data_IF_076928755632
#
_entry.id   IF_076928755632
#
_cell.length_a   1.000
_cell.length_b   1.000
_cell.length_c   1.000
_cell.angle_alpha   90.00
_cell.angle_beta   90.00
_cell.angle_gamma   90.00
#
_symmetry.space_group_name_H-M   'P 1'
#
loop_
_entity.id
_entity.type
_entity.pdbx_description
1 polymer ?
#
# COMPACT_ATOMS: atom_id res chain seq x y z
N UNK A 1 -12.09 6.50 -5.08
CA UNK A 1 -10.91 6.87 -5.12
C UNK A 1 -10.38 5.68 -4.28
N UNK A 2 -9.47 5.21 -4.89
CA UNK A 2 -7.96 4.79 -4.11
C UNK A 2 -7.40 5.65 -3.41
N UNK A 3 -6.82 5.93 -1.84
CA UNK A 3 -6.69 6.13 -1.38
C UNK A 3 -4.87 6.70 -1.64
N UNK A 4 -4.31 7.52 -1.84
CA UNK A 4 -2.91 7.69 -1.69
C UNK A 4 -2.23 7.51 -0.61
N UNK A 5 -1.11 6.61 -0.78
CA UNK A 5 -0.54 6.26 0.18
C UNK A 5 0.37 7.34 1.46
N UNK A 6 -0.03 8.39 0.62
CA UNK A 6 0.33 9.49 1.72
C UNK A 6 -1.20 10.18 2.66
N UNK A 7 -2.23 9.61 1.63
CA UNK A 7 -3.59 9.92 2.67
C UNK A 7 -3.13 8.60 3.96
N UNK A 8 -2.69 7.73 3.47
CA UNK A 8 -2.81 6.36 4.92
C UNK A 8 -1.62 7.31 5.92
N UNK A 9 -0.69 7.88 5.65
CA UNK A 9 -0.08 8.33 6.74
C UNK A 9 -0.59 9.48 7.28
N UNK A 10 -1.40 10.13 6.45
CA UNK A 10 -1.84 11.76 7.56
C UNK A 10 -2.95 10.93 7.96
N UNK A 11 -3.56 9.66 7.99
CA UNK A 11 -4.47 9.70 8.63
C UNK A 11 -3.78 8.11 10.35
N UNK A 12 -2.99 7.88 10.26
CA UNK A 12 -2.27 7.38 10.74
C UNK A 12 -1.43 8.55 11.89
N UNK A 13 -0.80 9.48 11.60
CA UNK A 13 -0.58 10.58 12.44
C UNK A 13 -1.20 11.50 12.81
N UNK A 14 -2.66 11.68 12.27
CA UNK A 14 -3.88 12.03 13.07
C UNK A 14 -4.09 11.21 14.02
N UNK A 15 -3.73 9.69 14.17
CA UNK A 15 -4.61 8.95 15.01
C UNK A 15 -5.58 8.18 14.90
N UNK A 16 -6.33 8.44 13.40
CA UNK A 16 -7.10 7.73 12.99
C UNK A 16 -6.77 6.50 12.12
N UNK A 17 -6.58 5.69 12.95
CA UNK A 17 -5.63 4.11 12.63
C UNK A 17 -7.01 3.04 11.83
N UNK A 18 -8.36 3.44 12.35
CA UNK A 18 -9.22 2.63 11.56
C UNK A 18 -9.75 3.36 10.58
N UNK A 19 -9.61 4.67 9.79
CA UNK A 19 -9.52 4.94 8.65
C UNK A 19 -8.06 4.72 7.54
N UNK A 20 -6.80 4.42 8.34
CA UNK A 20 -5.91 4.08 7.62
C UNK A 20 -5.74 2.59 7.35
N UNK A 21 -6.36 1.74 8.17
CA UNK A 21 -6.91 0.39 7.86
C UNK A 21 -8.13 0.14 6.71
N UNK A 22 -9.12 1.04 6.71
CA UNK A 22 -10.04 0.89 5.68
C UNK A 22 -9.42 1.75 4.48
N UNK A 23 -8.63 2.25 4.69
CA UNK A 23 -7.56 2.52 3.05
C UNK A 23 -6.75 1.81 2.57
N UNK A 24 -6.22 0.63 3.76
CA UNK A 24 -5.24 -0.45 3.18
C UNK A 24 -5.52 -1.55 2.56
N UNK A 25 -7.32 -1.36 2.94
CA UNK A 25 -8.27 -2.79 2.85
C UNK A 25 -8.69 -2.19 1.16
N UNK A 26 -8.72 -1.13 0.73
CA UNK A 26 -9.34 -0.80 -0.83
C UNK A 26 -7.87 -1.19 -1.24
N UNK A 27 -6.57 -0.65 -1.00
CA UNK A 27 -5.90 -0.67 -1.60
C UNK A 27 -5.19 -2.22 -1.77
N UNK A 28 -5.68 -2.96 -0.83
CA UNK A 28 -4.97 -4.49 -1.39
C UNK A 28 -6.19 -4.67 -2.16
N UNK A 29 -7.80 -4.61 -2.12
CA UNK A 29 -8.69 -5.04 -3.56
C UNK A 29 -8.10 -4.15 -4.76
N UNK A 30 -7.74 -3.25 -4.75
CA UNK A 30 -6.96 -2.77 -6.18
C UNK A 30 -6.01 -3.87 -6.80
N UNK A 31 -4.94 -4.34 -5.61
CA UNK A 31 -3.93 -4.88 -6.15
C UNK A 31 -4.68 -6.32 -6.58
N UNK A 32 -5.43 -6.86 -5.99
CA UNK A 32 -5.81 -8.13 -5.90
C UNK A 32 -6.78 -8.25 -7.33
N UNK A 33 -7.02 -6.72 -8.04
CA UNK A 33 -7.63 -6.92 -9.52
C UNK A 33 -6.61 -7.00 -10.25
N UNK A 34 -5.21 -6.81 -10.26
CA UNK A 34 -4.64 -6.89 -10.98
C UNK A 34 -3.32 -8.11 -10.73
N UNK A 35 -3.38 -9.07 -10.00
CA UNK A 35 -3.11 -10.51 -9.97
C UNK A 35 -1.67 -9.72 -8.82
N UNK A 36 -1.23 -8.98 -8.12
CA UNK A 36 0.09 -8.58 -7.46
C UNK A 36 0.30 -9.23 -5.94
N UNK A 37 0.53 -10.38 -6.15
CA UNK A 37 0.51 -10.95 -4.86
C UNK A 37 1.28 -11.01 -3.57
N UNK A 38 2.38 -10.20 -3.92
CA UNK A 38 3.60 -9.74 -3.12
C UNK A 38 3.21 -8.05 -2.15
N UNK A 39 2.02 -7.13 -3.24
CA UNK A 39 1.43 -6.20 -2.33
C UNK A 39 0.54 -6.99 -2.03
N UNK A 40 -0.49 -7.38 -2.18
CA UNK A 40 -1.39 -8.08 -1.30
C UNK A 40 -0.61 -8.55 0.00
N UNK A 41 -0.12 -9.56 0.12
CA UNK A 41 0.73 -9.80 1.29
C UNK A 41 1.33 -8.61 2.01
N UNK A 42 1.50 -7.45 1.52
CA UNK A 42 2.13 -6.60 2.46
C UNK A 42 1.17 -5.62 3.09
N UNK A 43 0.31 -5.28 2.12
CA UNK A 43 -1.08 -4.66 2.97
C UNK A 43 -1.63 -6.04 4.29
N UNK A 44 -1.72 -7.15 3.64
CA UNK A 44 -2.39 -8.12 4.88
C UNK A 44 -1.42 -7.60 6.57
N UNK A 45 -0.36 -8.06 6.28
CA UNK A 45 0.77 -7.49 7.53
C UNK A 45 0.80 -5.92 8.12
N UNK A 46 0.46 -5.40 7.11
CA UNK A 46 -0.16 -3.54 7.60
C UNK A 46 -1.42 -3.81 8.35
N UNK A 47 -2.55 -4.31 7.72
CA UNK A 47 -3.70 -4.54 8.54
C UNK A 47 -3.44 -4.82 10.45
N UNK A 48 -2.56 -6.30 9.91
CA UNK A 48 -2.02 -6.92 11.42
C UNK A 48 -1.75 -5.94 12.35
N UNK A 49 -0.67 -5.11 11.48
CA UNK A 49 0.29 -4.49 12.56
C UNK A 49 -0.67 -3.31 12.97
N UNK A 50 -1.43 -2.72 12.29
CA UNK A 50 -2.35 -1.01 12.28
C UNK A 50 -3.38 -1.88 13.60
N UNK A 51 -3.87 -2.93 13.52
CA UNK A 51 -4.64 -3.29 14.59
C UNK A 51 -3.80 -3.59 15.91
N UNK A 52 -2.10 -3.73 16.16
CA UNK A 52 -1.90 -3.41 17.54
C UNK A 52 -1.11 -2.14 17.80
N UNK A 53 -1.37 -0.89 17.12
CA UNK A 53 -1.92 0.16 17.28
C UNK A 53 -0.15 0.83 17.25
N UNK A 54 0.38 0.45 16.75
CA UNK A 54 2.50 0.97 17.09
C UNK A 54 2.62 1.61 16.23
N UNK A 55 2.22 2.93 16.27
CA UNK A 55 2.98 3.98 14.76
C UNK A 55 3.68 4.16 14.04
N UNK A 56 5.32 4.05 15.13
CA UNK A 56 6.13 3.55 14.35
C UNK A 56 6.58 2.53 13.25
N UNK A 57 5.90 1.42 13.66
CA UNK A 57 5.92 0.36 12.97
C UNK A 57 5.40 0.00 11.56
N UNK A 58 3.87 1.21 11.97
CA UNK A 58 3.03 1.37 10.59
C UNK A 58 3.39 2.16 9.64
N UNK A 59 4.20 3.53 9.83
CA UNK A 59 4.89 4.19 9.32
C UNK A 59 6.37 3.06 8.43
N UNK A 60 7.07 3.01 8.82
CA UNK A 60 8.05 1.59 8.46
C UNK A 60 7.38 0.89 7.43
N UNK A 61 6.05 0.36 7.57
CA UNK A 61 5.04 -0.84 6.88
C UNK A 61 4.97 0.26 6.15
N UNK A 62 4.40 1.17 5.93
CA UNK A 62 3.83 2.00 5.00
C UNK A 62 5.23 2.46 3.49
N UNK A 63 6.33 3.06 4.27
CA UNK A 63 7.49 2.89 3.04
C UNK A 63 8.07 1.45 2.27
N UNK A 64 7.98 0.30 3.06
CA UNK A 64 7.92 -0.81 2.54
C UNK A 64 7.35 -1.44 1.36
N UNK A 65 5.77 -1.22 1.49
CA UNK A 65 4.76 -1.42 0.84
C UNK A 65 4.74 -0.29 -0.34
N UNK A 66 5.12 0.96 -0.08
CA UNK A 66 5.19 2.54 -1.19
C UNK A 66 7.01 1.74 -2.68
N UNK A 67 7.94 0.99 -2.01
CA UNK A 67 8.81 0.55 -2.57
C UNK A 67 8.12 -0.61 -3.22
N UNK A 68 7.26 -1.91 -2.99
CA UNK A 68 6.57 -3.11 -3.45
C UNK A 68 5.63 -2.55 -4.35
N UNK A 69 4.93 -1.31 -4.34
CA UNK A 69 3.69 -0.79 -5.36
C UNK A 69 4.99 -0.37 -6.85
N UNK A 70 5.84 0.62 -6.15
CA UNK A 70 6.75 1.26 -7.34
C UNK A 70 7.36 0.50 -8.14
N UNK A 71 7.44 -0.96 -7.70
CA UNK A 71 8.45 -2.59 -7.98
C UNK A 71 7.40 -2.73 -8.83
N UNK A 72 5.92 -3.11 -8.59
CA UNK A 72 5.11 -3.80 -9.14
C UNK A 72 4.50 -3.07 -10.15
N UNK A 73 4.06 -1.51 -10.01
CA UNK A 73 3.77 -0.67 -11.53
C UNK A 73 5.00 -0.45 -12.23
N UNK A 74 6.47 -0.66 -12.25
CA UNK A 74 7.18 -0.70 -12.74
C UNK A 74 7.28 -1.38 -13.54
N UNK A 75 7.19 -2.97 -13.36
CA UNK A 75 7.17 -4.22 -14.19
C UNK A 75 6.07 -4.33 -14.88
N UNK A 76 5.01 -4.01 -14.28
CA UNK A 76 3.45 -3.96 -15.85
C UNK A 76 3.84 -2.54 -16.61
N UNK A 77 4.28 -1.40 -16.18
CA UNK A 77 4.17 -0.35 -17.61
C UNK A 77 4.99 -0.66 -18.78
N UNK A 78 4.31 -0.53 -19.73
CA UNK A 78 4.80 -1.00 -20.94
C UNK A 78 6.14 -0.83 -21.32
N UNK A 79 7.02 -1.68 -21.42
CA UNK A 79 8.48 -1.08 -22.09
C UNK A 79 8.28 -0.51 -23.31
N UNK A 80 8.55 0.40 -23.39
CA UNK A 80 8.05 1.64 -24.29
C UNK A 80 9.07 0.96 -25.46
N UNK A 81 8.48 0.57 -26.14
CA UNK A 81 9.12 -0.22 -27.54
C UNK A 81 9.34 0.61 -28.52
N UNK A 82 11.08 0.88 -28.25
CA UNK A 82 11.66 1.75 -28.90
C UNK A 82 11.32 1.47 -30.33
N UNK A 83 11.12 2.79 -31.33
CA UNK A 83 10.91 3.15 -32.20
C UNK A 83 11.82 2.35 -33.59
N UNK A 84 11.18 1.29 -34.15
CA UNK A 84 12.47 0.80 -35.65
C UNK A 84 13.23 2.38 -36.34
#
# INVERSE_FOLDING_TARGET
MVASLETIRATVAGGDVAVALACLHALKGAFAIIDEAEVMAACVRLEERGARGDVAEIDQALDELAALIDAALSRRAPRAVAPC
#
